data_IF_278068655167
#
_entry.id   IF_278068655167
#
_cell.length_a   1.000
_cell.length_b   1.000
_cell.length_c   1.000
_cell.angle_alpha   90.00
_cell.angle_beta   90.00
_cell.angle_gamma   90.00
#
_symmetry.space_group_name_H-M   'P 1'
#
loop_
_entity.id
_entity.type
_entity.pdbx_description
1 polymer ?
#
# COMPACT_ATOMS: atom_id res chain seq x y z
N UNK A 1 17.91 -0.66 3.89
CA UNK A 1 17.05 -0.39 3.96
C UNK A 1 16.83 0.22 2.79
N UNK A 2 15.56 -0.28 1.80
CA UNK A 2 15.18 1.18 0.72
C UNK A 2 13.57 1.61 0.99
N UNK A 3 13.83 3.24 0.61
CA UNK A 3 12.86 4.03 0.57
C UNK A 3 12.25 4.49 -0.33
N UNK A 4 10.58 3.74 -0.54
CA UNK A 4 9.56 3.61 -1.02
C UNK A 4 8.74 4.97 -1.14
N UNK A 5 8.60 5.51 -2.52
CA UNK A 5 7.85 6.88 -1.94
C UNK A 5 6.37 6.61 -2.38
N UNK A 6 5.86 6.92 -1.92
CA UNK A 6 4.26 7.03 -2.36
C UNK A 6 3.40 7.89 -2.18
N UNK A 7 2.33 8.30 -3.81
CA UNK A 7 2.19 9.34 -4.32
C UNK A 7 0.90 9.57 -3.75
N UNK A 8 0.06 10.33 -2.78
CA UNK A 8 -1.18 10.85 -2.57
C UNK A 8 -2.22 11.61 -3.39
N UNK A 9 -2.85 11.48 -3.66
CA UNK A 9 -3.46 12.75 -4.26
C UNK A 9 -5.53 13.01 -3.79
N UNK A 10 -6.19 13.98 -4.00
CA UNK A 10 -6.75 13.84 -4.32
C UNK A 10 -7.78 13.79 -5.39
N UNK A 11 -8.95 13.02 -5.56
CA UNK A 11 -9.67 12.87 -7.39
C UNK A 11 -11.12 14.01 -6.73
N UNK A 12 -11.23 14.73 -7.72
CA UNK A 12 -12.86 15.69 -7.71
C UNK A 12 -13.24 15.45 -9.18
N UNK A 13 -14.45 15.13 -9.27
CA UNK A 13 -15.52 14.55 -10.54
C UNK A 13 -15.83 16.43 -10.66
N UNK A 14 -15.28 16.73 -11.75
CA UNK A 14 -16.01 18.23 -12.01
C UNK A 14 -16.91 18.41 -13.42
N UNK A 15 -17.99 18.79 -13.52
CA UNK A 15 -18.46 19.38 -14.35
C UNK A 15 -17.84 20.67 -15.56
N UNK A 16 -17.31 19.91 -17.34
CA UNK A 16 -16.72 21.21 -18.15
C UNK A 16 -17.42 20.90 -19.37
N UNK A 17 -17.80 21.35 -19.34
CA UNK A 17 -19.12 21.96 -21.19
C UNK A 17 -20.38 20.82 -21.49
N UNK A 18 -20.56 20.42 -20.07
CA UNK A 18 -22.03 19.48 -20.34
C UNK A 18 -20.58 17.79 -19.63
N UNK A 19 -19.80 17.65 -19.80
CA UNK A 19 -19.25 16.41 -19.09
C UNK A 19 -18.72 16.46 -17.92
N UNK A 20 -18.53 15.08 -17.54
CA UNK A 20 -17.92 14.72 -16.27
C UNK A 20 -16.38 14.86 -16.21
N UNK A 21 -15.28 15.17 -15.62
CA UNK A 21 -14.26 14.76 -15.72
C UNK A 21 -13.80 14.74 -14.36
N UNK A 22 -12.68 13.56 -13.51
CA UNK A 22 -12.05 13.51 -12.96
C UNK A 22 -10.69 14.80 -13.04
N UNK A 23 -10.84 15.34 -12.00
CA UNK A 23 -8.93 16.30 -12.11
C UNK A 23 -8.25 15.70 -10.38
N UNK A 24 -7.23 15.71 -10.74
CA UNK A 24 -6.84 15.39 -9.34
C UNK A 24 -5.90 16.83 -8.92
N UNK A 25 -6.16 16.36 -7.51
CA UNK A 25 -5.35 17.61 -6.62
C UNK A 25 -4.59 17.60 -5.43
N UNK A 26 -3.88 18.52 -4.90
CA UNK A 26 -3.35 17.97 -3.45
C UNK A 26 -2.25 17.20 -3.00
N UNK A 27 -1.42 16.98 -4.24
CA UNK A 27 -0.30 15.65 -4.20
C UNK A 27 0.53 15.71 -3.05
N UNK A 28 0.46 14.40 -2.39
CA UNK A 28 1.66 14.45 -1.72
C UNK A 28 2.21 13.24 -2.24
N UNK A 29 4.18 13.51 -1.46
CA UNK A 29 4.65 12.25 -1.43
C UNK A 29 5.12 11.96 -0.22
N UNK A 30 5.22 10.68 -0.20
CA UNK A 30 5.28 9.93 1.43
C UNK A 30 5.83 8.70 1.27
N UNK A 31 7.20 8.85 2.32
CA UNK A 31 7.90 7.65 2.54
C UNK A 31 7.58 6.21 3.31
N UNK A 32 7.70 5.06 2.43
CA UNK A 32 7.08 3.99 2.97
C UNK A 32 7.87 2.77 2.93
N UNK A 33 8.46 2.36 3.83
CA UNK A 33 8.93 1.04 4.62
C UNK A 33 8.38 0.08 5.50
N UNK A 34 8.53 -1.16 5.46
CA UNK A 34 7.87 -1.99 6.56
C UNK A 34 9.06 -1.93 7.86
N UNK A 35 8.59 -1.22 9.09
CA UNK A 35 9.99 -1.38 9.98
C UNK A 35 9.19 -2.35 11.16
N UNK A 36 9.61 -3.02 12.03
CA UNK A 36 8.51 -4.05 13.54
C UNK A 36 8.34 -2.82 14.22
N UNK A 37 8.50 -1.82 14.01
CA UNK A 37 7.58 -0.99 14.61
C UNK A 37 6.12 -0.53 13.95
N UNK A 38 6.38 -0.32 12.67
CA UNK A 38 4.49 -0.24 11.94
C UNK A 38 4.32 -1.48 12.46
N UNK A 39 4.92 -2.58 12.04
CA UNK A 39 3.87 -4.06 12.31
C UNK A 39 3.51 -3.54 13.85
N UNK A 40 4.16 -3.17 14.91
CA UNK A 40 3.38 -3.69 15.97
C UNK A 40 2.53 -2.59 15.93
N UNK A 41 2.77 -1.28 15.85
CA UNK A 41 1.27 -0.39 15.34
C UNK A 41 0.53 -0.91 14.91
N UNK A 42 0.15 -1.70 13.80
CA UNK A 42 -0.78 -2.10 12.93
C UNK A 42 -1.03 -3.33 13.73
N UNK A 43 -0.73 -4.01 14.33
CA UNK A 43 -1.53 -4.69 15.48
C UNK A 43 -2.28 -4.19 16.37
N UNK A 44 -1.43 -3.10 17.38
CA UNK A 44 -2.23 -2.28 18.38
C UNK A 44 -3.44 -1.75 17.72
N UNK A 45 -3.38 -0.93 16.41
CA UNK A 45 -4.96 -0.25 15.69
C UNK A 45 -5.66 -1.60 14.94
N UNK A 46 -5.37 -2.61 15.19
CA UNK A 46 -6.45 -3.70 14.95
C UNK A 46 -6.55 -3.97 13.39
N UNK A 47 -4.84 -3.22 12.37
CA UNK A 47 -5.03 -3.33 11.23
C UNK A 47 -4.45 -4.23 11.00
N UNK A 48 -3.83 -5.12 11.67
CA UNK A 48 -3.27 -6.51 11.46
C UNK A 48 -3.58 -7.75 11.89
N UNK A 49 -4.49 -8.54 11.15
CA UNK A 49 -4.66 -9.89 11.87
C UNK A 49 -4.21 -10.77 11.56
N UNK A 50 -3.88 -12.06 12.31
CA UNK A 50 -3.17 -13.16 12.07
C UNK A 50 -3.26 -13.65 10.60
N UNK A 51 -4.48 -13.58 10.02
CA UNK A 51 -4.09 -14.11 8.34
C UNK A 51 -3.42 -13.16 7.74
N UNK A 52 -3.54 -11.64 8.03
CA UNK A 52 -2.69 -10.37 7.30
C UNK A 52 -0.77 -10.60 7.40
N UNK A 53 -0.64 -11.07 8.83
CA UNK A 53 0.78 -11.85 8.93
C UNK A 53 0.85 -13.09 8.11
N UNK A 54 0.13 -13.80 7.93
CA UNK A 54 0.79 -15.28 7.25
C UNK A 54 0.31 -14.65 5.98
N UNK A 55 0.01 -14.03 5.14
CA UNK A 55 -0.29 -13.45 3.85
C UNK A 55 1.00 -12.49 3.50
N UNK A 56 1.45 -11.90 4.56
CA UNK A 56 2.53 -11.26 4.41
C UNK A 56 3.82 -12.08 4.39
N UNK A 57 4.22 -12.93 5.04
CA UNK A 57 5.18 -14.17 5.19
C UNK A 57 4.97 -15.18 3.89
N UNK A 58 3.81 -15.46 3.46
CA UNK A 58 3.72 -16.06 2.17
C UNK A 58 4.37 -15.31 1.24
N UNK A 59 4.07 -13.80 1.09
CA UNK A 59 4.31 -13.36 -0.11
C UNK A 59 6.33 -12.92 -0.08
N UNK A 60 6.34 -13.15 1.15
CA UNK A 60 7.99 -13.01 1.57
C UNK A 60 8.63 -14.12 0.52
N UNK A 61 8.17 -14.89 0.75
CA UNK A 61 8.35 -16.72 0.30
C UNK A 61 8.38 -16.80 -1.19
N UNK A 62 7.27 -16.29 -1.47
CA UNK A 62 7.04 -16.11 -3.22
C UNK A 62 7.91 -15.12 -3.39
N UNK A 63 8.50 -13.51 -2.87
CA UNK A 63 9.52 -12.67 -3.19
C UNK A 63 10.65 -13.00 -3.59
N UNK A 64 10.99 -14.52 -2.47
CA UNK A 64 12.72 -14.98 -2.45
C UNK A 64 12.02 -16.28 -3.94
N UNK A 65 11.23 -16.29 -4.61
CA UNK A 65 11.50 -17.07 -5.46
C UNK A 65 11.43 -16.19 -6.97
N UNK A 66 11.95 -16.83 -7.76
CA UNK A 66 12.18 -16.13 -8.97
C UNK A 66 11.07 -15.74 -9.51
N UNK A 67 11.23 -14.06 -9.33
CA UNK A 67 10.24 -13.09 -10.02
C UNK A 67 9.21 -13.13 -11.46
N UNK A 68 10.01 -13.86 -12.25
CA UNK A 68 9.61 -14.72 -13.26
C UNK A 68 9.00 -15.69 -14.00
N UNK A 69 8.38 -16.43 -12.06
CA UNK A 69 7.63 -17.64 -11.94
C UNK A 69 6.12 -16.88 -10.75
N UNK A 70 6.48 -15.94 -10.47
CA UNK A 70 5.23 -15.13 -10.02
C UNK A 70 3.53 -15.17 -10.57
N UNK A 71 3.00 -16.54 -11.30
CA UNK A 71 1.58 -16.58 -11.96
C UNK A 71 0.77 -15.54 -11.23
N UNK A 72 0.02 -15.24 -11.89
CA UNK A 72 -1.59 -14.56 -11.54
C UNK A 72 -2.19 -15.37 -11.00
N UNK A 73 -2.15 -16.68 -10.87
CA UNK A 73 -2.99 -18.03 -10.21
C UNK A 73 -2.38 -17.73 -8.79
N UNK A 74 -0.92 -17.19 -8.76
CA UNK A 74 -0.43 -17.19 -7.72
C UNK A 74 -0.67 -15.97 -6.62
N UNK A 75 -1.86 -15.00 -7.05
CA UNK A 75 -1.97 -13.71 -6.70
C UNK A 75 -3.41 -13.64 -6.36
N UNK A 76 -4.13 -14.30 -6.90
CA UNK A 76 -5.60 -14.61 -6.60
C UNK A 76 -5.90 -14.62 -5.25
N UNK A 77 -5.34 -15.55 -4.48
CA UNK A 77 -5.31 -15.67 -2.92
C UNK A 77 -5.15 -14.53 -1.51
N UNK A 78 -4.14 -12.98 -2.47
CA UNK A 78 -3.96 -11.78 -2.14
C UNK A 78 -5.41 -10.75 -2.22
N UNK A 79 -6.00 -10.37 -1.35
CA UNK A 79 -6.76 -9.53 -1.04
C UNK A 79 -6.21 -7.92 -1.00
N UNK A 80 -6.39 -7.29 -2.18
CA UNK A 80 -6.17 -5.85 -2.22
C UNK A 80 -6.40 -5.10 -1.27
N UNK A 81 -7.25 -4.94 -0.43
CA UNK A 81 -7.26 -4.33 0.78
C UNK A 81 -6.13 -4.19 2.12
N UNK A 82 -5.74 -5.85 2.11
CA UNK A 82 -4.91 -6.36 3.00
C UNK A 82 -3.55 -5.86 2.23
N UNK A 83 -3.09 -5.82 1.19
CA UNK A 83 -1.88 -5.29 0.88
C UNK A 83 -2.40 -3.50 1.23
N UNK A 84 -3.17 -3.06 0.64
CA UNK A 84 -3.05 -1.40 0.74
C UNK A 84 -2.59 -0.97 2.70
N UNK A 85 -3.56 -1.94 3.24
CA UNK A 85 -3.28 -1.97 4.79
C UNK A 85 -1.63 -1.87 5.12
N UNK A 86 -1.01 -3.05 4.35
CA UNK A 86 0.80 -3.19 4.57
C UNK A 86 1.25 -1.94 3.95
N UNK A 87 0.75 -0.84 3.01
CA UNK A 87 1.63 -0.17 2.57
C UNK A 87 1.29 1.51 3.14
N UNK A 88 -0.24 1.35 3.71
CA UNK A 88 -0.66 2.26 5.16
C UNK A 88 0.82 2.01 6.30
N UNK A 89 0.25 1.21 6.46
CA UNK A 89 1.80 0.61 7.77
C UNK A 89 3.03 1.05 7.49
N UNK A 90 3.31 0.99 6.27
CA UNK A 90 4.80 1.27 5.65
C UNK A 90 4.97 2.96 5.69
N UNK A 91 3.99 3.67 5.03
CA UNK A 91 3.56 5.03 5.48
C UNK A 91 3.84 5.79 6.59
N UNK A 92 2.88 4.73 7.62
CA UNK A 92 2.54 5.30 9.20
C UNK A 92 4.12 5.19 9.82
N UNK A 93 4.66 3.95 9.80
CA UNK A 93 5.89 3.63 10.43
C UNK A 93 6.98 4.67 9.93
N UNK A 94 7.17 4.67 8.76
CA UNK A 94 8.38 5.70 7.94
C UNK A 94 7.67 7.04 8.65
N UNK A 95 6.84 7.51 8.69
CA UNK A 95 6.45 9.10 9.18
C UNK A 95 5.64 8.91 10.66
N UNK A 96 6.07 9.11 11.46
CA UNK A 96 5.73 9.68 12.85
C UNK A 96 4.64 10.54 12.97
N UNK A 97 4.65 11.28 12.46
CA UNK A 97 3.25 12.55 12.22
C UNK A 97 2.64 12.65 10.76
N UNK A 98 2.10 10.98 10.39
CA UNK A 98 1.26 10.72 9.44
C UNK A 98 0.12 11.11 9.28
N UNK A 99 -0.29 12.04 8.46
CA UNK A 99 -1.54 13.00 8.88
C UNK A 99 -3.40 12.05 8.58
N UNK A 100 -2.68 11.06 8.03
CA UNK A 100 -3.83 10.46 7.67
C UNK A 100 -4.70 9.09 8.38
N UNK A 101 -5.45 8.82 8.74
CA UNK A 101 -6.05 7.64 8.83
C UNK A 101 -5.76 6.55 8.26
N UNK A 102 -6.07 5.01 8.06
CA UNK A 102 -6.47 4.31 6.73
C UNK A 102 -7.60 4.79 6.05
N UNK A 103 -8.73 5.65 6.40
CA UNK A 103 -9.81 5.73 5.09
C UNK A 103 -9.70 6.75 4.44
N UNK A 104 -8.93 7.74 5.47
CA UNK A 104 -8.55 8.82 4.37
C UNK A 104 -6.91 8.72 3.88
N UNK A 105 -6.61 7.69 3.97
CA UNK A 105 -5.35 7.17 3.15
C UNK A 105 -5.80 6.75 1.75
N UNK A 106 -7.19 5.75 2.15
CA UNK A 106 -7.38 5.00 0.83
C UNK A 106 -8.74 5.89 0.12
N UNK A 107 -8.98 7.00 0.28
CA UNK A 107 -9.20 8.78 -0.10
C UNK A 107 -8.80 9.18 -1.25
N UNK A 108 -7.20 8.61 -0.79
CA UNK A 108 -6.19 9.98 -1.51
C UNK A 108 -5.37 8.74 -2.54
N UNK A 109 -5.25 7.28 -1.94
CA UNK A 109 -4.43 6.12 -2.38
C UNK A 109 -5.07 5.57 -3.97
N UNK A 110 -5.05 6.25 -5.07
CA UNK A 110 -5.69 5.66 -6.17
C UNK A 110 -4.42 5.34 -7.00
N UNK A 111 -3.95 4.14 -6.69
CA UNK A 111 -3.18 3.16 -7.54
C UNK A 111 -3.48 2.38 -8.11
N UNK A 112 -3.13 1.80 -9.73
CA UNK A 112 -4.13 0.58 -9.99
C UNK A 112 -3.35 -0.43 -9.21
N UNK A 113 -4.08 -1.66 -9.58
CA UNK A 113 -4.05 -2.97 -8.82
C UNK A 113 -2.27 -3.64 -9.13
N UNK A 114 -2.14 -3.07 -10.42
CA UNK A 114 -0.70 -3.60 -10.83
C UNK A 114 0.37 -2.98 -9.89
N UNK A 115 0.12 -1.15 -9.83
CA UNK A 115 1.17 -0.46 -9.45
C UNK A 115 1.52 -0.65 -7.63
N UNK A 116 0.39 -1.34 -6.94
CA UNK A 116 -0.12 -1.70 -5.75
C UNK A 116 0.75 -2.39 -5.61
N UNK A 117 0.09 -3.94 -6.33
CA UNK A 117 1.50 -4.96 -5.72
C UNK A 117 3.06 -4.74 -6.22
N UNK A 118 3.44 -3.88 -7.34
CA UNK A 118 5.01 -3.46 -7.29
C UNK A 118 5.40 -2.59 -6.40
N UNK A 119 4.45 -1.50 -5.56
CA UNK A 119 4.72 -0.59 -4.60
C UNK A 119 4.85 -1.78 -3.18
N UNK A 120 3.92 -2.37 -3.03
CA UNK A 120 3.83 -3.44 -1.61
C UNK A 120 5.51 -4.66 -1.95
N UNK A 121 5.77 -5.16 -2.81
CA UNK A 121 7.27 -5.85 -2.98
C UNK A 121 8.26 -5.22 -2.87
N UNK A 122 8.29 -3.90 -3.09
CA UNK A 122 9.37 -2.98 -3.10
C UNK A 122 9.52 -2.32 -1.69
N UNK A 123 8.78 -2.41 -0.94
CA UNK A 123 8.26 -2.22 0.63
C UNK A 123 8.39 -3.60 1.66
N UNK A 124 8.47 -5.11 1.09
CA UNK A 124 8.84 -5.90 1.91
C UNK A 124 9.87 -6.73 1.77
N UNK A 125 10.32 -6.45 0.07
CA UNK A 125 11.53 -7.21 0.18
C UNK A 125 12.96 -5.98 0.70
N UNK A 126 12.89 -6.89 1.39
CA UNK A 126 14.36 -6.69 2.34
C UNK A 126 15.48 -7.31 1.75
N UNK A 127 16.21 -6.57 0.64
CA UNK A 127 17.35 -7.08 0.53
C UNK A 127 18.83 -7.02 1.17
#
# INVERSE_FOLDING_TARGET
>A
MRVEIVKLKEVEVVNVDGQFKAIEKNHQTVPCFITNHAMQRGQSLGLIEQSLMQSLFKMKDLANANPNEIDSDSLQGFNEVEIQKIIYLGCLGANKQFPYDFDQFMERFHYSFEDTMKLYSNCTCLK
#
